data_IF_287476323080
#
_entry.id   IF_287476323080
#
_cell.length_a   1.000
_cell.length_b   1.000
_cell.length_c   1.000
_cell.angle_alpha   90.00
_cell.angle_beta   90.00
_cell.angle_gamma   90.00
#
_symmetry.space_group_name_H-M   'P 1'
#
loop_
_entity.id
_entity.type
_entity.pdbx_description
1 polymer ?
#
# COMPACT_ATOMS: atom_id res chain seq x y z
N UNK A 1 28.66 1.95 19.62
CA UNK A 1 28.19 1.47 17.92
C UNK A 1 26.83 2.84 17.71
N UNK A 2 27.12 3.83 16.68
CA UNK A 2 26.01 4.49 17.01
C UNK A 2 25.49 3.47 15.24
N UNK A 3 24.36 3.09 15.49
CA UNK A 3 23.26 2.66 14.08
C UNK A 3 22.89 4.02 13.28
N UNK A 4 23.00 3.75 11.81
CA UNK A 4 22.71 4.94 11.06
C UNK A 4 21.16 4.91 10.78
N UNK A 5 20.69 5.92 10.53
CA UNK A 5 19.25 5.51 10.58
C UNK A 5 19.20 4.92 8.36
N UNK A 6 20.01 4.87 7.89
CA UNK A 6 19.38 3.60 6.59
C UNK A 6 19.99 2.39 7.21
N UNK A 7 20.76 2.47 8.04
CA UNK A 7 20.34 0.96 8.55
C UNK A 7 19.21 0.09 9.37
N UNK A 8 19.41 1.14 10.51
CA UNK A 8 17.59 1.12 11.24
C UNK A 8 16.54 0.74 9.88
N UNK A 9 16.65 1.89 8.97
CA UNK A 9 15.46 1.68 8.16
C UNK A 9 15.93 0.03 6.98
N UNK A 10 16.70 0.05 6.98
CA UNK A 10 16.65 -1.38 6.17
C UNK A 10 16.48 -2.89 7.25
N UNK A 11 16.31 -2.45 8.39
CA UNK A 11 16.18 -3.55 9.29
C UNK A 11 14.76 -3.47 9.41
N UNK A 12 13.65 -2.87 9.08
CA UNK A 12 12.81 -2.64 9.57
C UNK A 12 11.93 -2.64 8.22
N UNK A 13 12.37 -3.72 7.34
CA UNK A 13 11.96 -3.83 5.75
C UNK A 13 10.45 -5.08 6.48
N UNK A 14 9.41 -4.63 5.66
CA UNK A 14 8.45 -5.69 6.57
C UNK A 14 8.19 -6.98 4.88
N UNK A 15 7.56 -7.79 4.94
CA UNK A 15 7.07 -8.21 3.97
C UNK A 15 5.83 -8.91 4.09
N UNK A 16 4.82 -9.88 2.87
CA UNK A 16 3.79 -10.20 3.20
C UNK A 16 3.05 -10.99 4.02
N UNK A 17 4.17 -11.76 5.11
CA UNK A 17 4.04 -12.51 5.92
C UNK A 17 3.41 -12.13 7.34
N UNK A 18 4.23 -10.76 7.32
CA UNK A 18 4.01 -9.66 8.62
C UNK A 18 2.63 -9.13 8.51
N UNK A 19 1.81 -9.52 7.74
CA UNK A 19 0.50 -8.53 7.89
C UNK A 19 -0.43 -9.31 7.40
N UNK A 20 -1.92 -8.76 8.32
CA UNK A 20 -3.34 -9.67 8.30
C UNK A 20 -3.11 -9.90 6.20
N UNK A 21 -3.67 -10.98 5.70
CA UNK A 21 -3.74 -11.40 4.19
C UNK A 21 -4.95 -10.13 4.06
N UNK A 22 -6.65 -9.53 4.84
CA UNK A 22 -6.97 -8.94 4.36
C UNK A 22 -6.90 -7.95 4.60
N UNK A 23 -6.78 -6.81 3.63
CA UNK A 23 -6.29 -5.45 3.64
C UNK A 23 -7.33 -4.03 3.21
N UNK A 24 -7.18 -2.83 3.34
CA UNK A 24 -8.64 -2.54 3.16
C UNK A 24 -7.82 -1.51 1.72
N UNK A 25 -8.39 -1.41 0.87
CA UNK A 25 -7.91 -0.12 -0.63
C UNK A 25 -9.12 0.85 -0.52
N UNK A 26 -8.45 2.12 -0.33
CA UNK A 26 -9.12 3.83 -0.18
C UNK A 26 -9.08 4.63 -1.72
N UNK A 27 -8.13 4.01 -1.94
CA UNK A 27 -7.98 5.07 -3.37
C UNK A 27 -6.36 4.25 -4.20
N UNK A 28 -6.91 4.71 -5.37
CA UNK A 28 -5.59 4.40 -6.93
C UNK A 28 -5.08 5.81 -7.41
N UNK A 29 -4.43 6.05 -7.92
CA UNK A 29 -3.86 6.79 -8.94
C UNK A 29 -2.75 6.41 -9.30
N UNK A 30 -2.72 6.75 -10.36
CA UNK A 30 -1.48 6.89 -11.40
C UNK A 30 -0.55 7.47 -11.39
N UNK A 31 1.01 6.65 -11.43
CA UNK A 31 1.93 7.53 -10.86
C UNK A 31 2.74 7.72 -12.34
N UNK A 32 2.87 9.36 -12.36
CA UNK A 32 3.41 9.79 -14.01
C UNK A 32 4.75 9.83 -13.43
N UNK A 33 5.94 8.95 -14.83
CA UNK A 33 7.21 9.38 -15.14
C UNK A 33 7.74 10.58 -14.97
N UNK A 34 9.03 10.75 -14.27
CA UNK A 34 9.41 11.99 -14.25
C UNK A 34 10.94 11.77 -14.90
N UNK A 35 11.13 12.98 -15.85
CA UNK A 35 12.41 12.93 -16.82
C UNK A 35 12.44 14.46 -16.75
N UNK A 36 13.78 14.23 -16.09
CA UNK A 36 14.80 15.70 -15.36
C UNK A 36 14.13 16.29 -14.83
N UNK A 37 13.62 16.07 -13.97
CA UNK A 37 12.43 16.37 -12.46
C UNK A 37 11.26 17.29 -13.04
N UNK A 38 10.86 16.93 -14.70
CA UNK A 38 9.60 17.58 -15.40
C UNK A 38 8.69 15.96 -15.08
N UNK A 39 7.48 16.21 -14.75
CA UNK A 39 6.21 15.75 -14.80
C UNK A 39 6.15 15.08 -16.47
N UNK A 40 5.90 13.77 -16.58
CA UNK A 40 5.53 13.32 -18.20
C UNK A 40 4.24 12.94 -18.21
N UNK A 41 3.75 12.52 -19.40
CA UNK A 41 2.48 12.01 -19.51
C UNK A 41 1.93 10.36 -19.54
N UNK A 42 3.75 9.61 -19.47
CA UNK A 42 3.82 8.38 -19.32
C UNK A 42 3.49 8.14 -17.94
N UNK A 43 2.97 6.66 -17.50
CA UNK A 43 2.69 6.20 -16.35
C UNK A 43 3.16 5.22 -16.27
N UNK A 44 4.21 5.51 -15.10
CA UNK A 44 5.31 4.01 -14.96
C UNK A 44 4.57 2.99 -13.96
N UNK A 45 3.58 3.42 -13.37
CA UNK A 45 2.64 2.03 -12.57
C UNK A 45 1.74 2.99 -11.69
N UNK A 46 1.26 2.68 -10.63
CA UNK A 46 -0.03 2.85 -10.08
C UNK A 46 0.65 3.15 -8.48
N UNK A 47 -0.42 3.73 -7.45
CA UNK A 47 -0.16 3.90 -6.28
C UNK A 47 -1.15 3.84 -5.56
N UNK A 48 -1.44 2.88 -4.68
CA UNK A 48 -2.54 1.91 -4.29
C UNK A 48 -2.42 2.45 -2.86
N UNK A 49 -3.58 3.28 -2.42
CA UNK A 49 -3.85 3.93 -0.81
C UNK A 49 -4.11 3.02 0.23
N UNK A 50 -3.53 1.57 0.60
CA UNK A 50 -3.89 0.88 1.66
C UNK A 50 -3.63 0.55 3.34
N UNK A 51 -4.75 0.05 3.94
CA UNK A 51 -4.71 0.47 4.90
C UNK A 51 -4.46 -1.60 5.48
N UNK A 52 -2.91 -1.74 5.82
CA UNK A 52 -2.66 -2.81 6.55
C UNK A 52 -2.66 -2.83 7.90
N UNK A 53 -3.04 -4.24 8.92
CA UNK A 53 -2.47 -4.44 9.82
C UNK A 53 -1.91 -5.83 10.19
N UNK A 54 -0.97 -5.69 11.40
CA UNK A 54 0.24 -6.64 11.47
C UNK A 54 1.58 -6.22 12.11
N UNK A 55 2.69 -6.12 11.70
CA UNK A 55 3.55 -5.44 12.21
C UNK A 55 3.66 -3.92 12.49
N UNK A 56 3.15 -3.44 11.20
CA UNK A 56 3.02 -2.20 11.30
C UNK A 56 1.34 -2.01 11.16
N UNK A 57 0.79 -1.13 11.54
CA UNK A 57 -1.05 -0.82 11.33
C UNK A 57 -0.92 0.26 11.21
N UNK A 58 -1.39 0.82 9.90
CA UNK A 58 -0.86 2.14 8.94
C UNK A 58 -1.96 1.94 7.85
N UNK A 59 -2.43 3.07 7.22
CA UNK A 59 -2.40 3.16 5.81
C UNK A 59 -1.30 3.45 5.35
N UNK A 60 -0.99 2.96 4.00
CA UNK A 60 0.78 2.92 3.14
C UNK A 60 0.36 2.86 1.88
N UNK A 61 1.04 3.71 1.11
CA UNK A 61 1.01 4.16 -0.10
C UNK A 61 1.76 3.02 -0.92
N UNK A 62 1.31 1.86 -1.75
CA UNK A 62 1.68 0.41 -1.90
C UNK A 62 1.52 0.78 -3.63
N UNK A 63 3.25 0.85 -4.57
CA UNK A 63 3.09 0.71 -5.58
C UNK A 63 3.49 -0.20 -6.67
N UNK A 64 1.99 -0.52 -7.77
CA UNK A 64 2.34 -1.47 -8.67
C UNK A 64 2.44 -0.92 -9.94
N UNK A 65 3.03 -2.27 -10.74
CA UNK A 65 2.76 -1.68 -12.16
C UNK A 65 1.72 -1.61 -12.60
N UNK A 66 0.59 -2.39 -12.33
CA UNK A 66 -0.59 -2.88 -13.32
C UNK A 66 -1.78 -1.92 -12.50
N UNK A 67 -2.82 -1.30 -13.14
CA UNK A 67 -4.32 -1.39 -13.26
C UNK A 67 -5.19 -2.30 -12.87
N UNK A 68 -5.55 -2.67 -11.46
CA UNK A 68 -5.82 -4.11 -11.14
C UNK A 68 -7.32 -3.55 -10.51
N UNK A 69 -7.41 -2.46 -10.50
CA UNK A 69 -8.62 -2.17 -9.90
C UNK A 69 -9.37 -0.71 -10.54
N UNK A 70 -10.99 -0.74 -10.91
CA UNK A 70 -11.48 0.07 -12.10
C UNK A 70 -11.86 1.03 -10.49
N UNK A 71 -10.94 2.35 -10.78
CA UNK A 71 -10.82 3.23 -10.01
C UNK A 71 -12.18 4.28 -9.56
N UNK A 72 -12.85 3.90 -11.07
CA UNK A 72 -14.22 4.86 -10.34
C UNK A 72 -15.49 3.36 -9.51
N UNK A 73 -15.25 2.35 -9.73
CA UNK A 73 -16.16 1.59 -8.81
C UNK A 73 -15.65 1.19 -7.23
N UNK A 74 -14.20 1.85 -6.97
CA UNK A 74 -13.92 1.68 -5.82
C UNK A 74 -13.82 3.52 -5.60
N UNK A 75 -14.16 4.61 -6.00
CA UNK A 75 -14.59 5.96 -5.62
C UNK A 75 -16.34 5.48 -5.46
N UNK A 76 -17.00 4.78 -6.23
CA UNK A 76 -18.50 4.62 -6.15
C UNK A 76 -18.93 4.48 -4.54
N UNK A 77 -17.67 2.70 -4.38
CA UNK A 77 -17.87 1.69 -2.94
C UNK A 77 -17.27 2.81 -1.41
N UNK A 78 -16.00 3.72 -2.15
CA UNK A 78 -15.24 4.20 -1.35
C UNK A 78 -14.20 3.43 -0.93
N UNK A 79 -14.46 2.23 -0.89
CA UNK A 79 -13.45 1.28 -0.07
C UNK A 79 -13.85 0.12 -0.93
N UNK A 80 -12.84 -0.81 -0.95
CA UNK A 80 -12.40 -2.65 -1.35
C UNK A 80 -11.74 -3.64 -0.52
N UNK A 81 -12.04 -4.39 0.21
CA UNK A 81 -11.40 -5.07 0.80
C UNK A 81 -10.46 -6.49 -0.77
N UNK A 82 -9.28 -6.35 -0.26
CA UNK A 82 -8.08 -6.58 -1.00
C UNK A 82 -6.88 -7.55 -0.39
N UNK A 83 -6.51 -8.34 -1.34
CA UNK A 83 -4.78 -9.13 -0.96
C UNK A 83 -3.97 -8.55 -1.65
N UNK A 84 -3.02 -8.48 -1.25
CA UNK A 84 -1.84 -8.51 -1.89
C UNK A 84 -1.14 -9.66 -2.09
N UNK A 85 0.14 -9.49 -3.04
CA UNK A 85 1.00 -10.48 -3.47
C UNK A 85 2.41 -10.02 -3.16
N UNK A 86 3.60 -10.67 -2.87
CA UNK A 86 4.83 -9.98 -2.72
C UNK A 86 4.65 -8.42 -2.61
N UNK A 87 4.07 -8.16 -1.15
CA UNK A 87 4.24 -7.56 -0.66
C UNK A 87 5.71 -6.90 0.61
N UNK A 88 5.92 -5.29 0.21
CA UNK A 88 6.91 -5.41 0.90
C UNK A 88 7.05 -3.96 1.35
N UNK A 89 6.99 -3.53 2.35
CA UNK A 89 6.78 -2.62 2.70
C UNK A 89 8.32 -1.75 4.22
N UNK A 90 8.50 -0.41 3.94
CA UNK A 90 9.51 -0.11 4.65
C UNK A 90 9.63 1.54 5.10
N UNK A 91 9.89 1.75 5.92
CA UNK A 91 9.72 3.39 6.44
C UNK A 91 10.71 3.66 5.51
N UNK A 92 10.42 5.87 5.59
CA UNK A 92 11.21 6.57 4.92
C UNK A 92 11.26 7.75 5.90
N UNK A 93 12.25 8.37 5.78
CA UNK A 93 11.79 9.97 6.58
C UNK A 93 11.08 10.98 5.50
N UNK A 94 10.17 11.71 6.15
CA UNK A 94 9.73 12.73 5.05
C UNK A 94 10.58 13.68 5.20
N UNK A 95 10.26 14.95 4.64
CA UNK A 95 10.80 16.21 4.53
C UNK A 95 10.71 17.26 5.71
N UNK A 96 9.67 16.94 6.12
CA UNK A 96 9.17 17.60 7.89
C UNK A 96 9.94 16.60 8.98
N UNK A 97 10.63 15.64 8.44
CA UNK A 97 11.68 14.92 9.71
C UNK A 97 10.71 13.47 10.37
N UNK A 98 9.13 13.63 9.86
CA UNK A 98 8.45 11.76 10.21
C UNK A 98 8.76 10.82 9.46
N UNK A 99 8.81 9.79 10.05
CA UNK A 99 8.80 8.97 9.75
C UNK A 99 7.41 8.28 9.18
N UNK A 100 7.71 7.88 7.89
CA UNK A 100 6.22 7.40 7.02
C UNK A 100 6.48 6.01 6.65
N UNK A 101 5.86 5.21 6.10
CA UNK A 101 5.57 3.90 5.54
C UNK A 101 5.42 4.17 3.78
N UNK A 102 6.47 3.16 3.27
CA UNK A 102 5.75 2.59 1.89
C UNK A 102 6.32 1.57 1.21
N UNK A 103 5.52 1.41 0.37
CA UNK A 103 5.42 -0.01 -0.09
C UNK A 103 5.51 -0.71 -1.61
N UNK A 104 5.84 -1.89 -2.11
CA UNK A 104 5.37 -2.46 -3.25
C UNK A 104 5.01 -3.85 -3.37
N UNK A 105 4.44 -4.20 -4.20
CA UNK A 105 3.91 -5.13 -4.58
C UNK A 105 3.97 -5.62 -5.39
N UNK A 106 3.82 -7.19 -5.77
CA UNK A 106 3.68 -7.58 -7.46
C UNK A 106 2.21 -7.38 -7.99
N UNK A 107 1.34 -7.87 -7.40
CA UNK A 107 -0.11 -7.79 -7.36
C UNK A 107 -1.05 -7.59 -6.30
N UNK A 108 -2.50 -7.32 -6.68
CA UNK A 108 -3.34 -6.90 -5.90
C UNK A 108 -4.85 -7.76 -6.26
N UNK A 109 -5.50 -8.61 -5.16
CA UNK A 109 -6.50 -9.12 -5.95
C UNK A 109 -7.73 -8.48 -5.09
N UNK A 110 -8.81 -7.98 -5.46
CA UNK A 110 -10.20 -7.80 -4.91
C UNK A 110 -10.88 -8.99 -4.27
N UNK A 111 -11.23 -8.91 -3.09
CA UNK A 111 -12.23 -10.00 -2.71
C UNK A 111 -13.66 -9.86 -3.21
N UNK A 112 -14.28 -10.87 -3.30
CA UNK A 112 -15.44 -10.38 -3.71
C UNK A 112 -16.59 -11.60 -3.13
N UNK A 113 -17.99 -11.19 -3.43
CA UNK A 113 -18.92 -11.90 -2.75
C UNK A 113 -19.16 -12.29 -1.25
N UNK A 114 -19.12 -13.36 -0.81
CA UNK A 114 -19.11 -13.24 0.78
C UNK A 114 -17.53 -13.10 1.43
N UNK A 115 -16.70 -13.09 0.92
CA UNK A 115 -15.38 -12.66 1.23
C UNK A 115 -15.63 -10.92 1.94
N UNK A 116 -16.28 -10.53 1.30
CA UNK A 116 -16.26 -8.99 1.48
C UNK A 116 -17.22 -9.19 2.99
N UNK A 117 -17.87 -9.62 3.51
CA UNK A 117 -18.53 -9.45 4.46
C UNK A 117 -17.42 -9.35 5.45
N UNK A 118 -16.10 -9.75 5.41
CA UNK A 118 -15.19 -10.01 6.31
C UNK A 118 -14.87 -9.09 6.83
N UNK A 119 -15.07 -7.86 5.97
CA UNK A 119 -14.68 -6.41 5.95
C UNK A 119 -15.21 -5.90 7.46
N UNK A 120 -16.84 -6.30 7.76
CA UNK A 120 -17.16 -5.86 8.79
C UNK A 120 -16.61 -6.34 9.98
N UNK A 121 -15.99 -7.59 10.33
CA UNK A 121 -15.22 -8.16 10.93
C UNK A 121 -14.15 -7.57 11.27
N UNK A 122 -13.29 -7.03 10.61
CA UNK A 122 -11.90 -6.63 10.65
C UNK A 122 -12.38 -5.29 11.32
N UNK A 123 -13.28 -4.33 11.59
CA UNK A 123 -13.36 -3.17 12.35
C UNK A 123 -14.13 -3.46 13.41
N UNK A 124 -14.62 -4.73 13.52
CA UNK A 124 -15.24 -5.11 14.71
C UNK A 124 -15.01 -6.13 15.92
N UNK A 125 -13.39 -6.34 15.80
CA UNK A 125 -12.59 -7.51 16.07
C UNK A 125 -11.93 -6.85 17.29
N UNK A 126 -12.46 -6.05 17.84
CA UNK A 126 -11.73 -4.97 18.71
C UNK A 126 -12.14 -4.96 20.18
#
# INVERSE_FOLDING_TARGET
MAISKFDLFNSMVYGENDFAEKKILFNVTASKKYVNNKQTDEIEGYKYTIFVKGKVTDTVTVKIPSLLVNPDELKEKGLMLVKTKGLKIKPYESKTGEIKWTGTAENLEVFKGQEAKVFDDLFKAE
#
